data_IF_048730583871
#
_entry.id   IF_048730583871
#
_cell.length_a   1.000
_cell.length_b   1.000
_cell.length_c   1.000
_cell.angle_alpha   90.00
_cell.angle_beta   90.00
_cell.angle_gamma   90.00
#
_symmetry.space_group_name_H-M   'P 1'
#
loop_
_entity.id
_entity.type
_entity.pdbx_description
1 polymer ?
#
# COMPACT_ATOMS: atom_id res chain seq x y z
N UNK A 1 54.30 23.60 46.46
CA UNK A 1 52.47 23.96 47.17
C UNK A 1 51.94 24.00 45.77
N UNK A 2 51.23 22.40 45.23
CA UNK A 2 50.55 23.04 44.42
C UNK A 2 49.17 21.87 44.88
N UNK A 3 47.69 22.16 45.04
CA UNK A 3 46.83 21.73 45.63
C UNK A 3 46.11 20.35 44.57
N UNK A 4 45.69 19.22 45.64
CA UNK A 4 45.08 18.14 44.95
C UNK A 4 43.44 18.60 45.06
N UNK A 5 42.86 18.65 43.70
CA UNK A 5 41.78 19.18 43.37
C UNK A 5 40.84 17.88 43.17
N UNK A 6 40.03 17.42 44.42
CA UNK A 6 39.26 16.00 44.23
C UNK A 6 37.72 15.80 43.63
N UNK A 7 37.73 15.91 42.36
CA UNK A 7 36.22 16.36 42.25
C UNK A 7 35.37 14.68 42.27
N UNK A 8 34.31 15.17 42.93
CA UNK A 8 33.20 14.53 43.54
C UNK A 8 32.53 14.44 42.76
N UNK A 9 32.09 13.00 41.42
CA UNK A 9 30.80 12.72 40.43
C UNK A 9 29.50 11.97 41.76
N UNK A 10 28.49 13.16 41.38
CA UNK A 10 27.44 12.43 41.97
C UNK A 10 27.35 11.29 40.43
N UNK A 11 26.37 10.24 41.04
CA UNK A 11 26.00 9.50 40.21
C UNK A 11 23.94 9.90 40.35
N UNK A 12 23.73 10.23 39.40
CA UNK A 12 22.53 10.52 39.47
C UNK A 12 22.15 8.89 38.85
N UNK A 13 21.27 8.63 39.70
CA UNK A 13 20.61 7.10 39.08
C UNK A 13 19.29 7.50 38.35
N UNK A 14 19.27 7.43 36.64
CA UNK A 14 18.17 8.13 36.46
C UNK A 14 17.12 5.92 36.29
N UNK A 15 16.00 6.49 36.72
CA UNK A 15 15.31 5.05 37.05
C UNK A 15 14.42 5.30 35.66
N UNK A 16 14.69 4.45 34.72
CA UNK A 16 14.12 3.94 33.85
C UNK A 16 11.84 3.35 33.74
N UNK A 17 11.16 3.99 33.89
CA UNK A 17 10.15 3.41 34.32
C UNK A 17 9.93 2.60 32.66
N UNK A 18 9.38 0.78 32.79
CA UNK A 18 9.08 0.39 32.08
C UNK A 18 7.91 1.15 31.35
N UNK A 19 7.97 1.77 30.10
CA UNK A 19 6.91 1.96 29.13
C UNK A 19 5.83 0.69 29.19
N UNK A 20 4.70 0.17 29.64
CA UNK A 20 4.02 -0.44 29.27
C UNK A 20 3.66 -0.40 27.48
N UNK A 21 3.71 -1.61 26.50
CA UNK A 21 3.71 -1.55 25.32
C UNK A 21 2.25 -1.20 25.30
N UNK A 22 1.49 -0.52 24.08
CA UNK A 22 0.33 -0.80 23.75
C UNK A 22 -0.26 -1.91 23.72
N UNK A 23 -1.23 -2.11 24.21
CA UNK A 23 -2.07 -3.58 24.09
C UNK A 23 -2.32 -3.58 22.43
N UNK A 24 -1.65 -4.90 22.18
CA UNK A 24 -1.66 -4.76 20.45
C UNK A 24 -3.00 -4.36 19.98
N UNK A 25 -3.25 -3.68 18.54
CA UNK A 25 -4.70 -3.52 18.47
C UNK A 25 -5.28 -4.78 18.16
N UNK A 26 -6.45 -4.72 18.77
CA UNK A 26 -7.63 -5.72 18.60
C UNK A 26 -8.15 -5.56 16.98
N UNK A 27 -7.79 -6.48 16.27
CA UNK A 27 -8.03 -6.63 14.76
C UNK A 27 -8.73 -7.74 14.81
N UNK A 28 -10.15 -7.24 14.29
CA UNK A 28 -11.20 -8.90 14.10
C UNK A 28 -11.25 -9.71 12.80
N UNK A 29 -10.69 -8.33 11.33
CA UNK A 29 -11.21 -8.58 10.30
C UNK A 29 -9.54 -7.64 9.14
N UNK A 30 -9.81 -8.27 8.29
CA UNK A 30 -8.32 -8.38 7.52
C UNK A 30 -8.86 -8.31 5.89
N UNK A 31 -8.78 -7.04 5.34
CA UNK A 31 -9.61 -6.89 4.20
C UNK A 31 -8.47 -6.81 3.27
N UNK A 32 -8.12 -7.62 2.20
CA UNK A 32 -6.99 -7.41 1.22
C UNK A 32 -7.99 -6.71 0.04
N UNK A 33 -7.76 -5.19 -0.47
CA UNK A 33 -8.30 -4.87 -1.78
C UNK A 33 -6.99 -4.74 -2.71
N UNK A 34 -7.46 -5.25 -4.14
CA UNK A 34 -6.67 -4.62 -5.17
C UNK A 34 -7.17 -3.92 -6.12
N UNK A 35 -6.98 -2.90 -7.05
CA UNK A 35 -7.07 -2.96 -8.43
C UNK A 35 -6.15 -2.80 -9.19
N UNK A 36 -6.82 -3.68 -10.26
CA UNK A 36 -6.25 -3.76 -11.30
C UNK A 36 -5.67 -2.29 -12.30
N UNK A 37 -4.82 -2.27 -13.31
CA UNK A 37 -4.49 -1.60 -14.25
C UNK A 37 -4.80 0.22 -13.28
N UNK A 38 -4.60 0.28 -11.64
CA UNK A 38 -4.21 1.47 -11.58
C UNK A 38 -3.07 2.18 -11.15
N UNK A 39 -3.21 3.43 -11.71
CA UNK A 39 -1.90 4.11 -12.09
C UNK A 39 -1.35 4.79 -10.87
N UNK A 40 -0.05 4.74 -10.66
CA UNK A 40 0.20 5.85 -8.75
C UNK A 40 -0.37 7.07 -9.13
N UNK A 41 0.24 7.46 -10.27
CA UNK A 41 0.10 9.20 -10.52
C UNK A 41 -1.16 9.42 -10.57
N UNK A 42 -2.64 8.88 -11.02
CA UNK A 42 -3.85 9.45 -10.88
C UNK A 42 -4.29 8.99 -9.05
N UNK A 43 -3.77 8.05 -8.57
CA UNK A 43 -3.68 8.33 -7.13
C UNK A 43 -3.58 9.29 -6.13
N UNK A 44 -2.07 10.10 -6.61
CA UNK A 44 -1.19 10.46 -5.56
C UNK A 44 -1.73 12.13 -6.00
N UNK A 45 -1.93 12.41 -7.67
CA UNK A 45 -1.75 13.41 -8.42
C UNK A 45 -3.48 13.87 -8.86
N UNK A 46 -4.09 12.62 -9.10
CA UNK A 46 -5.38 12.93 -9.58
C UNK A 46 -5.27 12.63 -11.10
N UNK A 47 -6.07 13.09 -12.15
CA UNK A 47 -6.20 13.54 -13.18
C UNK A 47 -4.74 13.75 -13.91
N UNK A 48 -3.57 13.52 -13.82
CA UNK A 48 -2.26 13.87 -14.30
C UNK A 48 -1.93 14.06 -15.90
N UNK A 49 -2.31 12.88 -16.44
CA UNK A 49 -1.68 12.67 -17.67
C UNK A 49 -3.20 13.63 -18.94
N UNK A 50 -2.04 13.90 -19.85
CA UNK A 50 -3.07 14.08 -21.10
C UNK A 50 -3.96 13.25 -21.59
N UNK A 51 -4.16 11.71 -20.89
CA UNK A 51 -4.99 10.85 -21.38
C UNK A 51 -6.39 11.87 -21.15
N UNK A 52 -6.52 12.60 -20.72
CA UNK A 52 -8.02 13.22 -20.21
C UNK A 52 -8.40 14.00 -21.73
N UNK A 53 -7.20 14.21 -22.24
CA UNK A 53 -7.29 15.44 -23.55
C UNK A 53 -6.79 14.88 -24.16
N UNK A 54 -6.84 13.60 -24.69
CA UNK A 54 -6.36 12.35 -26.07
C UNK A 54 -8.04 11.79 -26.33
N UNK A 55 -7.95 12.08 -27.73
CA UNK A 55 -9.35 12.13 -28.68
C UNK A 55 -9.40 10.12 -28.79
N UNK A 56 -8.37 9.55 -28.59
CA UNK A 56 -8.04 8.52 -29.58
C UNK A 56 -8.99 7.83 -28.09
N UNK A 57 -8.84 7.84 -26.75
CA UNK A 57 -9.08 7.24 -25.91
C UNK A 57 -10.54 7.97 -24.87
N UNK A 58 -10.73 9.62 -25.29
CA UNK A 58 -11.88 10.04 -24.34
C UNK A 58 -12.46 11.19 -25.51
N UNK A 59 -13.72 10.17 -25.72
CA UNK A 59 -15.20 10.98 -26.54
C UNK A 59 -15.36 12.58 -26.29
N UNK A 60 -15.27 13.05 -24.87
CA UNK A 60 -15.40 13.94 -24.44
C UNK A 60 -14.62 14.79 -23.75
N UNK A 61 -13.54 15.39 -24.33
CA UNK A 61 -12.22 15.38 -22.85
C UNK A 61 -12.81 17.43 -22.53
N UNK A 62 -14.05 18.16 -22.81
CA UNK A 62 -14.21 19.23 -22.20
C UNK A 62 -15.14 18.76 -20.94
N UNK A 63 -15.80 17.55 -21.35
CA UNK A 63 -16.61 17.13 -19.99
C UNK A 63 -15.74 16.55 -18.93
N UNK A 64 -14.41 15.93 -19.13
CA UNK A 64 -13.71 15.35 -18.44
C UNK A 64 -12.51 16.30 -17.44
N UNK A 65 -12.28 17.51 -18.37
CA UNK A 65 -11.89 18.52 -17.97
C UNK A 65 -12.70 18.94 -16.86
N UNK A 66 -13.68 19.71 -17.28
CA UNK A 66 -15.25 20.23 -16.36
C UNK A 66 -14.72 19.22 -15.46
N UNK A 67 -15.22 18.02 -15.23
CA UNK A 67 -15.24 17.17 -14.06
C UNK A 67 -13.55 16.86 -12.85
N UNK A 68 -12.43 16.82 -13.90
CA UNK A 68 -11.39 16.36 -13.00
C UNK A 68 -10.10 17.67 -12.66
N UNK A 69 -10.76 18.27 -13.78
CA UNK A 69 -9.31 19.66 -13.72
C UNK A 69 -9.41 20.41 -13.10
N UNK A 70 -7.97 20.96 -11.83
CA UNK A 70 -7.70 21.66 -11.04
C UNK A 70 -6.46 22.15 -10.77
N UNK A 71 -6.15 23.38 -10.03
CA UNK A 71 -5.15 24.14 -10.24
C UNK A 71 -4.05 22.85 -9.74
N UNK A 72 -4.54 22.43 -8.50
CA UNK A 72 -3.44 21.71 -8.14
C UNK A 72 -3.64 19.96 -7.62
N UNK A 73 -3.12 19.17 -7.59
CA UNK A 73 -2.41 18.12 -7.41
C UNK A 73 -3.60 17.46 -5.50
N UNK A 74 -3.49 17.78 -4.79
CA UNK A 74 -4.68 17.76 -4.54
C UNK A 74 -5.94 17.85 -4.17
N UNK A 75 -6.19 19.07 -5.30
CA UNK A 75 -7.55 19.68 -5.92
C UNK A 75 -8.09 18.01 -6.71
N UNK A 76 -7.20 18.20 -7.75
CA UNK A 76 -7.45 16.94 -8.74
C UNK A 76 -7.52 15.62 -8.07
N UNK A 77 -6.51 15.47 -7.74
CA UNK A 77 -7.02 13.84 -6.64
C UNK A 77 -8.19 13.69 -5.81
N UNK A 78 -8.67 14.78 -5.03
CA UNK A 78 -9.93 14.51 -4.13
C UNK A 78 -11.43 14.74 -5.20
N UNK A 79 -11.06 15.50 -6.64
CA UNK A 79 -12.22 15.31 -7.64
C UNK A 79 -11.91 14.21 -8.16
N UNK A 80 -10.73 13.45 -8.80
CA UNK A 80 -10.92 11.81 -9.05
C UNK A 80 -11.42 10.95 -7.93
N UNK A 81 -11.06 11.39 -6.72
CA UNK A 81 -11.19 9.91 -5.67
C UNK A 81 -11.54 10.67 -4.58
N UNK A 82 -12.63 11.13 -4.62
CA UNK A 82 -13.19 11.71 -3.43
C UNK A 82 -13.17 11.20 -1.91
N UNK A 83 -13.82 10.01 -1.85
CA UNK A 83 -13.88 9.14 -1.28
C UNK A 83 -11.99 8.91 0.10
N UNK A 84 -11.61 8.29 -1.28
CA UNK A 84 -10.23 7.98 -0.62
C UNK A 84 -8.99 8.79 -0.37
N UNK A 85 -9.40 10.22 -0.67
CA UNK A 85 -8.82 11.47 -0.30
C UNK A 85 -9.59 12.10 1.24
N UNK A 86 -11.05 12.34 1.08
CA UNK A 86 -11.68 12.98 2.20
C UNK A 86 -12.05 11.61 3.35
N UNK A 87 -11.13 10.75 3.47
CA UNK A 87 -11.64 9.73 4.77
C UNK A 87 -10.25 8.85 4.44
N UNK A 88 -10.12 7.57 3.23
CA UNK A 88 -9.05 7.01 3.91
C UNK A 88 -7.45 7.36 4.36
N UNK A 89 -7.49 8.45 3.33
CA UNK A 89 -6.16 9.44 3.66
C UNK A 89 -5.90 9.70 5.16
N UNK A 90 -6.55 10.30 5.45
CA UNK A 90 -6.90 10.55 7.06
C UNK A 90 -7.17 9.62 7.86
N UNK A 91 -7.45 8.64 7.78
CA UNK A 91 -7.33 7.48 9.24
C UNK A 91 -6.33 6.51 8.98
N UNK A 92 -5.89 6.38 7.74
CA UNK A 92 -4.98 5.57 6.99
C UNK A 92 -3.54 6.01 7.10
N UNK A 93 -2.52 5.00 6.48
CA UNK A 93 -1.22 5.24 5.96
C UNK A 93 -0.77 4.90 4.54
N UNK A 94 -0.43 5.71 3.75
CA UNK A 94 -0.34 5.85 2.39
C UNK A 94 1.46 5.26 2.06
N UNK A 95 1.72 4.79 0.80
CA UNK A 95 2.67 4.55 0.49
C UNK A 95 2.90 4.60 -0.67
N UNK A 96 4.14 4.46 -1.72
CA UNK A 96 4.17 4.66 -2.73
C UNK A 96 4.12 5.74 -3.87
N UNK A 97 4.25 7.05 -3.03
CA UNK A 97 4.18 8.03 -3.92
C UNK A 97 5.62 8.50 -3.87
N UNK A 98 5.94 8.20 -5.24
CA UNK A 98 7.22 8.45 -6.19
C UNK A 98 7.80 9.53 -5.83
N UNK A 99 6.65 11.01 -6.48
CA UNK A 99 7.41 12.20 -6.31
C UNK A 99 8.16 12.42 -5.15
N UNK A 100 7.99 11.51 -4.28
CA UNK A 100 8.31 11.72 -2.84
C UNK A 100 9.26 11.52 -2.69
N UNK A 101 9.64 10.09 -3.63
CA UNK A 101 11.06 9.09 -3.59
C UNK A 101 10.24 8.07 -2.37
N UNK A 102 8.64 7.74 -2.27
CA UNK A 102 8.57 6.61 -1.22
C UNK A 102 8.05 5.62 -2.20
N UNK A 103 9.26 4.83 -2.71
CA UNK A 103 9.18 3.54 -2.97
C UNK A 103 8.73 2.55 -2.56
N UNK A 104 7.14 1.64 -2.82
CA UNK A 104 6.80 0.45 -2.96
C UNK A 104 6.95 -0.48 -4.05
N UNK A 105 8.17 -0.88 -4.33
CA UNK A 105 8.62 -1.98 -5.67
C UNK A 105 8.33 -3.70 -5.19
N UNK A 106 7.53 -4.08 -6.28
CA UNK A 106 7.61 -5.67 -6.38
C UNK A 106 9.46 -6.03 -6.52
N UNK A 107 9.33 -7.22 -6.18
CA UNK A 107 10.93 -7.88 -6.24
C UNK A 107 10.71 -8.78 -8.08
N UNK A 108 9.46 -9.24 -8.39
CA UNK A 108 9.49 -10.08 -9.67
C UNK A 108 10.15 -9.05 -10.69
N UNK A 109 10.73 -9.74 -11.61
CA UNK A 109 11.12 -9.09 -12.81
C UNK A 109 10.56 -8.95 -13.90
N UNK A 110 8.84 -9.26 -13.73
CA UNK A 110 7.92 -9.88 -15.11
C UNK A 110 6.97 -8.29 -15.04
N UNK A 111 6.30 -7.95 -13.98
CA UNK A 111 5.70 -6.43 -14.07
C UNK A 111 4.16 -6.33 -14.45
N UNK A 112 4.10 -7.65 -14.57
CA UNK A 112 2.18 -8.00 -15.02
C UNK A 112 1.85 -8.99 -13.68
N UNK A 113 0.59 -8.75 -14.41
CA UNK A 113 -1.02 -9.59 -12.74
C UNK A 113 -0.11 -10.32 -12.21
N UNK A 114 -0.20 -12.10 -12.90
CA UNK A 114 -0.28 -13.20 -12.28
C UNK A 114 1.31 -12.99 -10.94
N UNK A 115 2.27 -12.64 -12.13
CA UNK A 115 3.57 -12.62 -10.88
C UNK A 115 3.32 -11.47 -9.87
N UNK A 116 2.69 -10.43 -10.01
CA UNK A 116 2.67 -9.21 -9.22
C UNK A 116 1.42 -9.70 -8.13
N UNK A 117 0.21 -10.52 -8.44
CA UNK A 117 -0.35 -11.12 -7.32
C UNK A 117 0.06 -12.17 -6.45
N UNK A 118 0.92 -12.81 -7.42
CA UNK A 118 1.69 -13.76 -6.59
C UNK A 118 2.38 -13.38 -5.70
N UNK A 119 3.71 -12.71 -5.69
CA UNK A 119 4.32 -11.47 -4.90
C UNK A 119 3.56 -10.98 -3.68
N UNK A 120 2.32 -10.28 -4.28
CA UNK A 120 1.56 -9.95 -2.89
C UNK A 120 1.06 -11.04 -2.31
N UNK A 121 0.32 -11.84 -2.22
CA UNK A 121 -0.28 -12.85 -1.23
C UNK A 121 0.61 -13.57 -0.92
N UNK A 122 2.05 -14.00 -1.43
CA UNK A 122 3.15 -14.96 -0.97
C UNK A 122 4.62 -14.21 -0.19
N UNK A 123 4.91 -12.56 -0.25
CA UNK A 123 5.17 -12.37 -0.12
C UNK A 123 6.60 -12.74 -0.68
N UNK A 124 6.99 -13.35 -1.43
CA UNK A 124 8.39 -13.57 -2.33
C UNK A 124 7.89 -13.90 -3.74
N UNK A 125 8.88 -13.26 -4.42
CA UNK A 125 8.78 -13.67 -5.87
C UNK A 125 9.15 -14.96 -6.62
N UNK A 126 8.62 -15.16 -7.52
CA UNK A 126 8.77 -16.59 -7.87
C UNK A 126 9.53 -17.08 -9.73
N UNK A 127 10.49 -16.86 -10.10
CA UNK A 127 10.68 -16.78 -11.63
C UNK A 127 9.82 -18.16 -11.93
N UNK A 128 9.00 -19.00 -11.27
CA UNK A 128 8.19 -19.68 -12.41
C UNK A 128 7.02 -19.22 -12.86
N UNK A 129 6.81 -18.39 -11.82
CA UNK A 129 5.48 -17.42 -11.81
C UNK A 129 5.59 -16.31 -13.25
N UNK A 130 5.97 -16.61 -14.68
CA UNK A 130 6.65 -15.84 -15.69
C UNK A 130 5.43 -15.51 -16.31
N UNK A 131 3.88 -15.99 -16.63
CA UNK A 131 2.62 -15.90 -17.54
C UNK A 131 1.53 -15.29 -16.79
N UNK A 132 0.32 -15.45 -17.58
CA UNK A 132 -0.62 -15.16 -17.18
C UNK A 132 -1.71 -16.50 -17.61
N UNK A 133 -1.06 -17.49 -18.07
CA UNK A 133 -1.90 -18.79 -18.33
C UNK A 133 -2.84 -19.06 -16.79
N UNK A 134 -3.72 -19.74 -17.35
CA UNK A 134 -4.60 -20.22 -15.78
C UNK A 134 -3.77 -21.79 -15.43
N UNK A 135 -2.72 -21.55 -14.72
CA UNK A 135 -2.54 -22.31 -14.12
C UNK A 135 -1.92 -22.13 -12.33
N UNK A 136 -2.35 -23.05 -11.49
CA UNK A 136 -2.48 -23.24 -10.52
C UNK A 136 -1.17 -22.66 -9.67
N UNK A 137 -1.35 -21.27 -8.53
CA UNK A 137 -0.65 -21.26 -7.89
C UNK A 137 0.64 -22.46 -7.44
N UNK A 138 1.83 -22.66 -7.15
CA UNK A 138 1.94 -23.92 -6.64
C UNK A 138 2.74 -23.10 -5.08
N UNK A 139 2.76 -21.70 -5.06
CA UNK A 139 3.12 -21.25 -3.64
C UNK A 139 2.40 -20.93 -2.39
N UNK A 140 1.95 -21.38 -0.95
CA UNK A 140 0.51 -21.18 -0.33
C UNK A 140 1.03 -19.59 -0.11
N UNK A 141 -0.61 -19.10 -0.44
CA UNK A 141 -0.50 -17.41 -0.10
C UNK A 141 -0.39 -17.49 1.55
N UNK A 142 -1.08 -16.09 2.09
CA UNK A 142 -1.15 -15.79 3.35
C UNK A 142 -2.88 -16.09 3.84
N UNK A 143 -3.95 -15.91 2.70
CA UNK A 143 -5.12 -16.54 2.68
C UNK A 143 -5.38 -17.86 2.83
N UNK A 144 -4.64 -18.73 2.10
CA UNK A 144 -4.53 -20.14 2.45
C UNK A 144 -4.24 -20.76 3.59
N UNK A 145 -2.96 -19.92 3.99
CA UNK A 145 -2.03 -20.20 5.31
C UNK A 145 -3.13 -20.22 6.76
N UNK A 146 -4.67 -18.66 6.29
CA UNK A 146 -4.88 -18.39 7.35
C UNK A 146 -6.02 -19.85 7.38
N UNK A 147 -6.51 -20.09 6.14
CA UNK A 147 -7.78 -20.84 5.88
C UNK A 147 -7.16 -22.19 6.74
N UNK A 148 -6.07 -22.64 6.52
CA UNK A 148 -5.71 -23.55 7.59
C UNK A 148 -5.80 -23.82 9.01
N UNK A 149 -5.76 -22.60 9.55
CA UNK A 149 -5.59 -22.69 10.86
C UNK A 149 -7.13 -22.64 11.60
N UNK A 150 -7.05 -23.97 12.37
CA UNK A 150 -8.18 -24.31 13.17
C UNK A 150 -9.80 -23.05 13.62
N UNK A 151 -8.78 -21.97 13.96
CA UNK A 151 -9.61 -20.74 14.30
C UNK A 151 -10.27 -19.83 13.05
N UNK A 152 -9.47 -19.88 11.69
CA UNK A 152 -10.29 -19.32 10.51
C UNK A 152 -10.49 -20.09 9.71
N UNK A 153 -10.81 -21.58 9.65
CA UNK A 153 -10.99 -22.24 9.18
C UNK A 153 -12.93 -21.92 8.04
N UNK A 154 -13.13 -21.65 7.17
CA UNK A 154 -14.24 -21.61 6.30
C UNK A 154 -14.51 -20.31 6.53
N UNK A 155 -13.43 -19.29 6.89
CA UNK A 155 -13.83 -17.96 7.71
C UNK A 155 -13.13 -17.07 6.19
N UNK A 156 -12.28 -17.39 5.43
CA UNK A 156 -11.32 -16.61 4.22
C UNK A 156 -12.31 -17.14 3.12
N UNK A 157 -12.50 -15.47 2.39
CA UNK A 157 -13.55 -15.49 1.31
C UNK A 157 -12.58 -14.61 0.44
N UNK A 158 -12.28 -14.91 -1.04
CA UNK A 158 -11.94 -14.18 -1.90
C UNK A 158 -12.69 -13.85 -3.05
N UNK A 159 -13.12 -12.29 -3.04
CA UNK A 159 -13.92 -12.27 -5.06
C UNK A 159 -12.43 -11.40 -6.02
N UNK A 160 -13.17 -12.33 -7.24
CA UNK A 160 -12.04 -11.76 -8.24
C UNK A 160 -12.64 -11.03 -9.28
N UNK A 161 -12.33 -10.32 -9.78
CA UNK A 161 -12.81 -9.95 -11.75
C UNK A 161 -12.32 -10.77 -12.73
N UNK A 162 -11.49 -11.97 -12.21
CA UNK A 162 -10.77 -12.55 -13.02
C UNK A 162 -11.59 -14.00 -13.17
N UNK A 163 -11.58 -14.54 -14.01
CA UNK A 163 -11.48 -16.19 -14.53
C UNK A 163 -10.54 -17.09 -14.48
N UNK A 164 -9.76 -16.86 -13.01
CA UNK A 164 -9.04 -18.01 -13.06
C UNK A 164 -9.09 -19.06 -12.12
#
# INVERSE_FOLDING_TARGET
MLRYLTLFFLLTIVTVRPQAQPMGQQTENVFIITLDGMRWQELYGGAVDSLMTDPEYVKDTAQLLALFDAPTPEERRKKLMPWFWSTLAQTGQLYGNRWLGNKVDVTNFFWFSYPGYNEILTGYSDPRINSNSKIWNPNVTVLEWINRKPEYNGRVAAFGSWDV
#
